data_IF_938036068309
#
_entry.id   IF_938036068309
#
_cell.length_a   1.000
_cell.length_b   1.000
_cell.length_c   1.000
_cell.angle_alpha   90.00
_cell.angle_beta   90.00
_cell.angle_gamma   90.00
#
_symmetry.space_group_name_H-M   'P 1'
#
loop_
_entity.id
_entity.type
_entity.pdbx_description
1 polymer ?
#
# COMPACT_ATOMS: atom_id res chain seq x y z
N UNK A 1 3.51 -1.84 15.69
CA UNK A 1 3.55 -1.58 14.67
C UNK A 1 4.52 -0.49 14.03
N UNK A 2 4.94 0.58 14.53
CA UNK A 2 5.66 1.27 13.89
C UNK A 2 7.17 0.90 14.94
N UNK A 3 7.17 0.61 15.57
CA UNK A 3 8.64 -0.48 16.21
C UNK A 3 9.00 -1.40 15.03
N UNK A 4 7.85 -2.33 14.67
CA UNK A 4 8.10 -3.51 13.53
C UNK A 4 8.28 -2.86 12.36
N UNK A 5 7.73 -1.98 12.29
CA UNK A 5 8.14 -0.77 10.65
C UNK A 5 9.52 -0.65 10.58
N UNK A 6 10.19 -0.28 12.10
CA UNK A 6 10.95 0.61 12.30
C UNK A 6 12.32 -0.46 12.11
N UNK A 7 11.80 -1.95 12.58
CA UNK A 7 12.84 -2.99 13.04
C UNK A 7 12.79 -3.77 11.47
N UNK A 8 11.84 -3.60 10.70
CA UNK A 8 11.97 -3.99 9.20
C UNK A 8 12.81 -3.14 8.26
N UNK A 9 12.48 -1.49 8.64
CA UNK A 9 13.89 -0.76 7.64
C UNK A 9 15.10 -1.47 7.98
N UNK A 10 15.53 -1.51 9.57
CA UNK A 10 16.65 -1.04 10.00
C UNK A 10 17.58 -2.37 9.20
N UNK A 11 16.48 -3.93 9.04
CA UNK A 11 17.11 -4.63 8.74
C UNK A 11 17.68 -4.88 6.85
N UNK A 12 16.41 -4.21 5.85
CA UNK A 12 16.29 -3.71 5.06
C UNK A 12 18.08 -3.16 4.11
N UNK A 13 18.22 -2.28 5.25
CA UNK A 13 18.98 -1.34 5.10
C UNK A 13 20.73 -1.78 6.10
N UNK A 14 20.68 -3.04 6.49
CA UNK A 14 21.76 -3.66 6.74
C UNK A 14 22.02 -4.70 5.65
N UNK A 15 21.03 -5.14 4.95
CA UNK A 15 21.17 -6.21 4.18
C UNK A 15 21.79 -5.87 2.76
N UNK A 16 21.80 -4.05 2.54
CA UNK A 16 21.46 -3.07 1.10
C UNK A 16 22.86 -1.92 1.13
N UNK A 17 23.57 -1.97 0.87
CA UNK A 17 24.70 -0.82 1.21
C UNK A 17 24.13 0.47 0.59
N UNK A 18 23.83 1.54 0.86
CA UNK A 18 23.49 2.99 0.39
C UNK A 18 21.95 3.23 0.06
N UNK A 19 21.06 2.56 0.74
CA UNK A 19 19.16 2.63 0.86
C UNK A 19 19.19 4.04 1.36
N UNK A 20 17.82 4.45 0.10
CA UNK A 20 17.53 5.86 0.41
C UNK A 20 15.74 5.45 0.33
N UNK A 21 15.18 5.61 1.06
CA UNK A 21 13.75 5.34 1.37
C UNK A 21 12.63 6.78 0.32
N UNK A 22 12.70 6.37 -0.68
CA UNK A 22 11.80 7.73 -1.44
C UNK A 22 10.19 7.73 -1.03
N UNK A 23 9.59 6.93 -0.81
CA UNK A 23 8.19 6.70 -0.59
C UNK A 23 7.81 4.92 0.28
N UNK A 24 6.60 5.64 1.30
CA UNK A 24 6.22 3.95 1.54
C UNK A 24 4.66 3.80 1.08
N UNK A 25 4.13 2.86 0.54
CA UNK A 25 3.26 2.29 0.03
C UNK A 25 2.49 1.90 0.64
N UNK A 26 1.11 1.88 1.61
CA UNK A 26 0.29 1.18 2.46
C UNK A 26 -0.28 0.06 1.29
N UNK A 27 -0.76 -0.88 1.99
CA UNK A 27 -1.83 -2.20 1.04
C UNK A 27 -2.41 -2.66 2.23
N UNK A 28 -3.37 -3.08 1.92
CA UNK A 28 -3.99 -4.17 2.25
C UNK A 28 -5.16 -4.02 3.74
N UNK A 29 -5.50 -4.61 4.73
CA UNK A 29 -6.98 -3.96 5.48
C UNK A 29 -6.56 -3.04 6.55
N UNK A 30 -4.88 -2.85 7.06
CA UNK A 30 -4.53 -1.91 8.01
C UNK A 30 -3.76 -0.60 7.26
N UNK A 31 -4.08 -0.56 6.24
CA UNK A 31 -4.43 0.79 5.22
C UNK A 31 -5.68 1.56 5.71
N UNK A 32 -6.26 0.80 5.99
CA UNK A 32 -7.94 2.02 6.45
C UNK A 32 -7.72 2.26 7.74
N UNK A 33 -6.53 1.86 8.63
CA UNK A 33 -6.58 2.49 10.22
C UNK A 33 -6.35 4.10 9.94
N UNK A 34 -7.46 4.65 11.32
CA UNK A 34 -7.41 6.25 10.62
C UNK A 34 -5.86 6.70 11.14
N UNK A 35 -5.81 7.85 10.52
CA UNK A 35 -4.28 8.36 10.12
C UNK A 35 -3.09 7.79 10.40
N UNK A 36 -3.42 6.14 10.16
CA UNK A 36 -2.74 5.60 9.45
C UNK A 36 -1.15 6.21 8.66
N UNK A 37 -1.70 6.66 7.81
CA UNK A 37 -0.40 7.17 6.74
C UNK A 37 -0.13 8.79 7.18
N UNK A 38 -0.48 9.30 7.84
CA UNK A 38 0.14 10.93 8.54
C UNK A 38 1.17 10.08 9.66
N UNK A 39 0.57 9.16 10.95
CA UNK A 39 1.52 8.55 11.63
C UNK A 39 3.05 8.28 11.32
N UNK A 40 2.77 6.98 9.99
CA UNK A 40 3.79 6.84 9.47
C UNK A 40 4.86 7.90 8.76
N UNK A 41 4.03 8.90 8.20
CA UNK A 41 4.86 9.88 7.39
C UNK A 41 5.92 10.36 8.29
N UNK A 42 5.24 10.91 9.57
CA UNK A 42 5.54 11.69 10.98
C UNK A 42 7.08 10.64 11.28
N UNK A 43 6.77 9.80 11.77
CA UNK A 43 7.56 8.88 13.07
C UNK A 43 8.85 8.42 11.69
N UNK A 44 8.36 8.11 10.41
CA UNK A 44 9.76 7.86 9.25
C UNK A 44 10.35 8.89 8.64
N UNK A 45 9.45 10.18 8.51
CA UNK A 45 10.14 11.39 7.45
C UNK A 45 10.04 10.54 5.95
N UNK A 46 9.40 9.98 5.53
CA UNK A 46 9.32 8.86 4.28
C UNK A 46 7.85 9.61 3.91
N UNK A 47 7.20 10.02 2.68
CA UNK A 47 6.04 10.44 2.09
C UNK A 47 5.12 8.97 2.12
N UNK A 48 4.72 8.46 2.71
CA UNK A 48 3.28 7.31 3.24
C UNK A 48 2.02 7.98 2.20
N UNK A 49 1.68 7.06 1.18
CA UNK A 49 0.68 6.61 0.12
C UNK A 49 -0.10 5.57 0.31
N UNK A 50 -1.51 5.56 0.79
CA UNK A 50 -2.37 4.44 0.34
C UNK A 50 -2.30 4.05 -1.31
N UNK A 51 -1.93 3.02 -1.32
CA UNK A 51 -2.06 2.27 -2.79
C UNK A 51 -3.73 2.21 -3.35
N UNK A 52 -3.38 2.67 -4.35
CA UNK A 52 -4.81 2.25 -5.29
C UNK A 52 -4.56 1.31 -6.07
N UNK A 53 -4.84 -0.02 -6.19
CA UNK A 53 -4.51 -1.25 -7.28
C UNK A 53 -5.43 -1.17 -8.14
N UNK A 54 -6.64 -0.39 -8.12
CA UNK A 54 -7.70 -0.15 -9.55
C UNK A 54 -7.63 1.29 -10.48
N UNK A 55 -6.02 2.01 -10.00
CA UNK A 55 -5.50 2.99 -10.42
C UNK A 55 -4.91 2.79 -12.05
N UNK A 56 -5.54 3.06 -12.90
CA UNK A 56 -5.81 2.96 -14.36
C UNK A 56 -6.25 2.32 -15.05
N UNK A 57 -6.99 1.36 -14.20
CA UNK A 57 -8.21 0.24 -15.09
C UNK A 57 -9.58 0.95 -14.93
N UNK A 58 -10.05 0.79 -16.31
CA UNK A 58 -11.02 0.65 -16.60
C UNK A 58 -12.21 -0.38 -16.26
N UNK A 59 -13.13 -0.45 -15.25
CA UNK A 59 -14.14 -0.77 -14.59
C UNK A 59 -15.18 -0.64 -15.29
N UNK A 60 -15.98 -1.76 -15.55
CA UNK A 60 -17.64 -1.39 -16.29
C UNK A 60 -18.57 -2.05 -14.98
N UNK A 61 -19.09 -0.52 -14.49
CA UNK A 61 -20.05 -0.03 -14.09
C UNK A 61 -21.47 -0.84 -14.21
N UNK A 62 -21.43 -1.92 -15.03
CA UNK A 62 -22.48 -2.26 -15.68
C UNK A 62 -22.53 -3.61 -14.81
N UNK A 63 -21.90 -4.43 -14.54
CA UNK A 63 -20.57 -5.87 -14.11
C UNK A 63 -20.52 -5.32 -12.25
N UNK A 64 -19.67 -4.28 -12.03
CA UNK A 64 -19.12 -4.23 -10.52
C UNK A 64 -19.76 -2.78 -9.69
N UNK A 65 -20.39 -3.07 -8.75
CA UNK A 65 -20.78 -2.34 -7.87
C UNK A 65 -19.48 -1.50 -7.59
N UNK A 66 -19.08 0.34 -7.50
CA UNK A 66 -18.23 0.99 -7.91
C UNK A 66 -18.07 1.29 -6.43
N UNK A 67 -19.05 1.31 -5.51
CA UNK A 67 -19.15 1.90 -4.79
C UNK A 67 -18.27 0.93 -3.26
N UNK A 68 -18.83 -0.57 -3.94
CA UNK A 68 -18.19 -1.65 -3.42
C UNK A 68 -16.72 -1.54 -3.32
N UNK A 69 -16.52 -1.25 -4.42
CA UNK A 69 -14.74 -1.59 -5.33
C UNK A 69 -13.98 -0.61 -4.71
N UNK A 70 -15.12 0.67 -4.33
CA UNK A 70 -14.15 1.82 -3.80
C UNK A 70 -14.12 1.69 -1.97
N UNK A 71 -14.54 0.86 -1.80
CA UNK A 71 -14.59 0.15 -0.36
C UNK A 71 -13.36 -0.40 -0.26
N UNK A 72 -13.49 -1.52 -0.95
CA UNK A 72 -12.36 -2.63 -0.96
C UNK A 72 -11.29 -2.44 -1.04
N UNK A 73 -10.74 -1.43 -1.99
CA UNK A 73 -9.77 -0.85 -3.11
C UNK A 73 -8.40 -1.42 -1.94
N UNK A 74 -8.43 -0.78 -1.02
CA UNK A 74 -6.97 -1.21 -0.15
C UNK A 74 -6.63 -2.90 0.24
N UNK A 75 -7.61 -3.33 -0.01
CA UNK A 75 -7.41 -4.71 -0.08
C UNK A 75 -6.81 -5.08 -1.61
N UNK A 76 -7.28 -5.36 -2.53
CA UNK A 76 -7.86 -5.79 -3.67
C UNK A 76 -6.06 -6.03 -4.45
N UNK A 77 -5.02 -5.38 -3.49
CA UNK A 77 -4.14 -5.19 -3.81
C UNK A 77 -3.42 -6.75 -4.69
N UNK A 78 -2.99 -7.67 -3.77
CA UNK A 78 -3.37 -8.78 -4.21
C UNK A 78 -3.87 -9.74 -5.36
N UNK A 79 -4.98 -9.31 -5.24
CA UNK A 79 -5.81 -10.17 -5.94
C UNK A 79 -5.46 -9.63 -7.23
N UNK A 80 -5.60 -7.94 -7.54
CA UNK A 80 -5.61 -7.29 -8.79
C UNK A 80 -3.86 -7.80 -9.25
N UNK A 81 -3.22 -8.00 -8.28
CA UNK A 81 -1.72 -8.56 -9.24
C UNK A 81 -1.68 -10.09 -9.46
N UNK A 82 -2.60 -10.88 -8.91
CA UNK A 82 -2.53 -12.25 -9.50
C UNK A 82 -3.23 -12.36 -10.42
N UNK A 83 -4.37 -11.28 -10.93
CA UNK A 83 -4.94 -11.83 -11.95
C UNK A 83 -4.33 -10.73 -13.24
N UNK A 84 -3.39 -9.49 -12.91
CA UNK A 84 -2.25 -9.67 -13.87
C UNK A 84 -0.95 -10.14 -14.16
N UNK A 85 -1.21 -11.49 -13.92
CA UNK A 85 -0.21 -12.51 -14.13
C UNK A 85 -0.23 -12.64 -15.23
N UNK A 86 0.79 -12.29 -16.44
CA UNK A 86 0.97 -12.70 -17.76
C UNK A 86 1.50 -13.72 -17.44
N UNK A 87 1.18 -15.21 -18.27
CA UNK A 87 1.79 -16.29 -18.22
C UNK A 87 2.92 -16.27 -19.42
#
# INVERSE_FOLDING_TARGET
MTKEVRKSLSYYKTQSQKVKYNKMILSGGCANINNIKDLLSEQFEIPVVIGNPLEGKKIDERVFDIKRMKKLKDTLATVIGLAMRER
#
